data_IF_674539158526
#
_entry.id   IF_674539158526
#
_cell.length_a   1.000
_cell.length_b   1.000
_cell.length_c   1.000
_cell.angle_alpha   90.00
_cell.angle_beta   90.00
_cell.angle_gamma   90.00
#
_symmetry.space_group_name_H-M   'P 1'
#
loop_
_entity.id
_entity.type
_entity.pdbx_description
1 polymer ?
#
# COMPACT_ATOMS: atom_id res chain seq x y z
N UNK A 1 19.18 -10.35 -4.13
CA UNK A 1 17.57 -10.57 -3.49
C UNK A 1 16.59 -11.46 -3.82
N UNK A 2 15.97 -12.21 -3.72
CA UNK A 2 14.69 -13.08 -4.15
C UNK A 2 13.66 -12.10 -4.53
N UNK A 3 12.23 -12.32 -5.15
CA UNK A 3 11.29 -11.62 -5.50
C UNK A 3 10.72 -12.00 -4.25
N UNK A 4 10.09 -12.71 -3.64
CA UNK A 4 9.86 -12.70 -2.29
C UNK A 4 10.27 -11.64 -1.21
N UNK A 5 11.81 -11.37 -1.30
CA UNK A 5 12.17 -10.52 0.22
C UNK A 5 11.89 -9.16 -0.28
N UNK A 6 12.21 -8.51 -1.78
CA UNK A 6 11.44 -7.52 -2.33
C UNK A 6 9.85 -7.59 -2.12
N UNK A 7 9.60 -8.25 -2.04
CA UNK A 7 7.76 -8.03 -1.61
C UNK A 7 7.56 -7.81 -0.42
N UNK A 8 7.81 -8.56 0.37
CA UNK A 8 8.36 -8.25 2.19
C UNK A 8 8.28 -6.86 2.18
N UNK A 9 10.02 -6.21 1.71
CA UNK A 9 10.06 -5.06 1.71
C UNK A 9 9.04 -3.96 0.89
N UNK A 10 8.46 -4.41 0.16
CA UNK A 10 7.70 -3.53 -0.80
C UNK A 10 6.05 -3.21 0.14
N UNK A 11 5.90 -4.41 0.70
CA UNK A 11 4.62 -4.58 1.19
C UNK A 11 4.71 -4.24 3.19
N UNK A 12 5.60 -4.48 3.72
CA UNK A 12 5.67 -4.05 5.35
C UNK A 12 6.49 -2.98 5.66
N UNK A 13 7.03 -2.27 4.59
CA UNK A 13 8.00 -0.84 5.30
C UNK A 13 7.43 0.35 4.84
N UNK A 14 6.49 1.15 5.19
CA UNK A 14 5.70 1.95 5.47
C UNK A 14 6.42 3.44 4.47
N UNK A 15 7.44 3.49 5.29
CA UNK A 15 8.39 4.99 4.04
C UNK A 15 8.44 5.28 2.73
N UNK A 16 8.70 5.69 1.89
CA UNK A 16 10.00 5.77 0.76
C UNK A 16 11.26 5.58 1.47
N UNK A 17 11.79 5.14 0.77
CA UNK A 17 13.19 5.23 1.12
C UNK A 17 13.94 6.18 0.45
N UNK A 18 15.36 6.35 -0.06
CA UNK A 18 16.08 7.57 -0.13
C UNK A 18 16.42 7.30 -1.93
N UNK A 19 16.28 8.43 -2.78
CA UNK A 19 17.14 8.65 -3.65
C UNK A 19 15.64 8.43 -5.14
N UNK A 20 16.30 7.80 -5.98
CA UNK A 20 14.76 7.56 -7.51
C UNK A 20 14.56 6.29 -6.48
N UNK A 21 14.88 5.79 -6.13
CA UNK A 21 13.99 4.23 -6.10
C UNK A 21 12.80 4.91 -4.81
N UNK A 22 12.14 5.54 -4.78
CA UNK A 22 11.76 5.80 -3.78
C UNK A 22 10.37 4.74 -2.88
N UNK A 23 10.47 3.67 -3.56
CA UNK A 23 9.49 2.67 -3.55
C UNK A 23 10.19 1.47 -2.45
N UNK A 24 11.80 1.04 -2.54
CA UNK A 24 12.32 0.66 -1.46
C UNK A 24 12.52 1.39 -0.25
N UNK A 25 12.37 0.73 0.90
CA UNK A 25 13.10 1.12 2.42
C UNK A 25 14.41 1.84 2.24
N UNK A 26 14.43 2.60 2.69
CA UNK A 26 15.73 3.43 3.32
C UNK A 26 16.91 2.07 3.87
N UNK A 27 18.03 2.54 3.90
CA UNK A 27 19.34 1.46 5.15
C UNK A 27 18.65 1.77 6.21
N UNK A 28 18.43 2.83 6.66
CA UNK A 28 18.01 3.35 8.01
C UNK A 28 16.94 2.98 8.34
N UNK A 29 15.69 2.82 7.60
CA UNK A 29 14.38 1.88 7.90
C UNK A 29 14.69 0.33 8.06
N UNK A 30 15.78 0.22 7.56
CA UNK A 30 15.88 -1.55 7.56
C UNK A 30 17.00 -1.92 8.53
N UNK A 31 17.50 -0.92 9.25
CA UNK A 31 18.35 -1.29 10.39
C UNK A 31 17.80 -1.04 11.52
N UNK A 32 16.48 0.28 11.57
CA UNK A 32 16.11 0.63 13.00
C UNK A 32 14.86 0.01 13.10
N UNK A 33 14.00 -0.05 12.20
CA UNK A 33 12.89 -0.91 12.25
C UNK A 33 12.68 -2.10 12.32
N UNK A 34 12.50 -3.07 13.23
CA UNK A 34 12.03 -4.49 13.38
C UNK A 34 10.99 -4.73 11.97
N UNK A 35 10.85 -5.78 11.40
CA UNK A 35 9.29 -6.35 10.51
C UNK A 35 8.99 -6.53 11.49
N UNK A 36 7.21 -6.27 11.43
CA UNK A 36 6.38 -6.44 11.96
C UNK A 36 6.23 -8.90 11.92
N UNK A 37 6.03 -8.72 13.08
CA UNK A 37 6.18 -10.49 13.73
C UNK A 37 4.90 -10.89 12.83
N UNK A 38 5.27 -12.03 12.13
CA UNK A 38 3.99 -12.78 11.46
C UNK A 38 3.89 -12.48 10.15
N UNK A 39 3.86 -11.61 9.62
CA UNK A 39 4.16 -10.82 8.32
C UNK A 39 4.65 -11.92 7.34
N UNK A 40 3.27 -12.44 6.51
CA UNK A 40 3.72 -13.47 5.34
C UNK A 40 3.08 -12.61 4.43
N UNK A 41 3.43 -11.58 3.36
CA UNK A 41 3.54 -11.65 1.82
C UNK A 41 3.36 -12.35 0.95
N UNK A 42 2.31 -12.97 0.63
CA UNK A 42 2.04 -13.90 -0.57
C UNK A 42 2.38 -13.03 -1.70
N UNK A 43 3.20 -12.20 -1.96
CA UNK A 43 3.35 -11.25 -3.32
C UNK A 43 4.88 -11.71 -3.84
N UNK A 44 5.00 -10.95 -5.71
CA UNK A 44 7.01 -11.14 -5.70
C UNK A 44 6.76 -9.85 -6.75
N UNK A 45 7.83 -8.96 -6.34
CA UNK A 45 8.88 -7.73 -6.72
C UNK A 45 9.57 -8.14 -7.43
N UNK A 46 9.78 -8.39 -8.78
CA UNK A 46 10.55 -8.88 -9.58
C UNK A 46 11.91 -7.40 -10.35
N UNK A 47 12.56 -7.27 -10.73
CA UNK A 47 13.29 -6.03 -11.19
C UNK A 47 13.85 -6.44 -12.92
N UNK A 48 13.23 -5.87 -13.54
CA UNK A 48 14.17 -5.74 -14.59
C UNK A 48 15.77 -5.19 -15.05
N UNK A 49 16.24 -5.99 -15.82
CA UNK A 49 17.98 -5.80 -16.12
C UNK A 49 17.76 -4.75 -16.85
N UNK A 50 16.91 -4.36 -17.85
CA UNK A 50 17.65 -3.41 -18.76
C UNK A 50 17.39 -1.74 -17.93
N UNK A 51 16.24 -2.05 -17.34
CA UNK A 51 15.63 -0.24 -16.80
C UNK A 51 16.11 -0.14 -15.13
N UNK A 52 16.14 -1.21 -14.76
CA UNK A 52 16.34 -1.14 -12.73
C UNK A 52 14.73 -0.69 -12.62
N UNK A 53 13.52 -1.28 -13.45
CA UNK A 53 12.79 -0.71 -12.89
C UNK A 53 12.08 -1.87 -12.25
N UNK A 54 10.87 -1.79 -11.38
CA UNK A 54 10.10 -2.72 -10.31
C UNK A 54 8.94 -3.43 -11.17
N UNK A 55 8.37 -4.64 -10.75
CA UNK A 55 7.03 -4.56 -11.04
C UNK A 55 6.80 -6.15 -10.05
N UNK A 56 5.77 -5.28 -9.66
CA UNK A 56 4.82 -6.72 -9.03
C UNK A 56 3.92 -7.01 -9.59
N UNK A 57 3.26 -8.72 -9.41
CA UNK A 57 2.07 -8.53 -9.86
C UNK A 57 1.27 -8.53 -8.60
N UNK A 58 -0.17 -8.05 -9.08
CA UNK A 58 -1.24 -7.91 -7.99
C UNK A 58 -2.01 -7.04 -8.35
N UNK A 59 -3.15 -7.21 -7.30
CA UNK A 59 -4.23 -6.18 -7.62
C UNK A 59 -3.96 -4.87 -7.78
N UNK A 60 -4.32 -4.32 -9.00
CA UNK A 60 -4.35 -2.89 -9.10
C UNK A 60 -5.78 -2.15 -9.51
N UNK A 61 -5.68 -0.78 -8.63
CA UNK A 61 -6.78 0.01 -8.95
C UNK A 61 -5.99 1.75 -9.40
N UNK A 62 -6.16 1.90 -10.37
CA UNK A 62 -5.25 2.94 -11.35
C UNK A 62 -5.79 4.14 -9.96
N UNK A 63 -7.15 4.44 -10.09
CA UNK A 63 -7.88 5.74 -9.56
C UNK A 63 -8.87 5.60 -8.07
N UNK A 64 -8.07 5.01 -7.16
CA UNK A 64 -8.87 5.51 -6.03
C UNK A 64 -8.46 6.64 -4.92
N UNK A 65 -9.89 6.92 -4.56
CA UNK A 65 -9.75 8.47 -3.45
C UNK A 65 -9.26 8.10 -1.99
N UNK A 66 -8.27 8.63 -1.37
CA UNK A 66 -8.35 8.03 -0.01
C UNK A 66 -8.81 9.13 0.66
N UNK A 67 -9.39 9.23 1.74
CA UNK A 67 -9.51 10.13 2.65
C UNK A 67 -9.24 9.63 3.95
N UNK A 68 -9.50 10.56 5.43
CA UNK A 68 -9.48 10.41 6.32
C UNK A 68 -8.20 10.05 7.51
N UNK A 69 -7.20 9.99 6.65
CA UNK A 69 -5.74 9.40 6.78
C UNK A 69 -4.79 10.58 6.89
N UNK A 70 -5.48 12.05 6.78
CA UNK A 70 -4.51 13.35 6.59
C UNK A 70 -3.99 13.30 7.98
N UNK A 71 -4.33 12.94 9.00
CA UNK A 71 -4.57 13.99 10.40
C UNK A 71 -3.46 12.90 10.97
N UNK A 72 -2.40 13.47 11.47
CA UNK A 72 -1.44 12.84 12.73
C UNK A 72 -1.96 12.69 14.17
N UNK A 73 -2.22 11.41 14.58
CA UNK A 73 -3.06 10.89 15.63
C UNK A 73 -1.64 11.09 16.78
N UNK A 74 -1.57 12.15 17.94
CA UNK A 74 -0.48 12.19 18.41
C UNK A 74 -0.45 10.85 19.25
N UNK A 75 -1.34 9.96 19.50
CA UNK A 75 -0.83 8.61 19.72
C UNK A 75 -0.56 7.59 18.66
N UNK A 76 0.22 6.72 18.89
CA UNK A 76 0.95 5.79 17.92
C UNK A 76 -0.39 4.72 17.82
N UNK A 77 -1.75 5.18 17.85
CA UNK A 77 -2.94 4.53 17.16
C UNK A 77 -2.72 4.73 15.81
N UNK A 78 -3.78 3.24 15.67
CA UNK A 78 -4.11 2.96 14.20
C UNK A 78 -5.22 4.07 13.03
N UNK A 79 -4.79 4.58 12.20
CA UNK A 79 -5.43 5.66 11.54
C UNK A 79 -6.43 5.59 11.08
N UNK A 80 -7.69 5.66 10.99
CA UNK A 80 -8.59 4.58 10.05
C UNK A 80 -9.24 6.00 9.47
N UNK A 81 -9.49 5.57 7.97
CA UNK A 81 -9.51 5.98 6.68
C UNK A 81 -10.84 5.65 6.01
N UNK A 82 -10.93 5.76 4.89
CA UNK A 82 -11.55 5.25 3.51
C UNK A 82 -11.19 5.55 2.29
N UNK A 83 -10.94 4.30 1.62
CA UNK A 83 -10.63 4.03 0.43
C UNK A 83 -11.93 4.10 -0.82
N UNK A 84 -12.31 5.70 -1.60
CA UNK A 84 -13.44 5.82 -2.51
C UNK A 84 -12.99 5.12 -3.40
N UNK A 85 -13.70 3.96 -4.31
CA UNK A 85 -13.36 3.44 -6.14
C UNK A 85 -14.89 3.93 -6.74
N UNK A 86 -14.70 4.23 -7.74
CA UNK A 86 -15.95 4.71 -9.06
C UNK A 86 -15.81 3.42 -9.85
N UNK A 87 -16.83 2.43 -9.61
CA UNK A 87 -17.01 1.16 -10.32
C UNK A 87 -17.17 1.50 -11.64
N UNK A 88 -16.30 0.90 -12.78
CA UNK A 88 -16.23 1.50 -13.92
C UNK A 88 -17.58 1.16 -14.76
N UNK A 89 -18.50 -0.38 -14.45
CA UNK A 89 -19.35 -0.42 -14.99
C UNK A 89 -20.31 0.47 -14.75
N UNK A 90 -21.17 0.79 -13.88
CA UNK A 90 -22.33 1.08 -13.52
C UNK A 90 -22.05 2.76 -12.79
N UNK A 91 -20.49 2.96 -12.63
CA UNK A 91 -20.63 4.57 -12.17
C UNK A 91 -21.00 4.80 -10.88
N UNK A 92 -21.08 3.57 -9.94
CA UNK A 92 -21.51 3.72 -8.62
C UNK A 92 -19.81 3.97 -8.02
N UNK A 93 -20.07 4.69 -6.67
CA UNK A 93 -18.98 4.83 -5.60
C UNK A 93 -19.09 4.07 -4.82
N UNK A 94 -17.85 3.34 -4.24
CA UNK A 94 -17.93 2.34 -3.37
C UNK A 94 -16.83 2.95 -2.26
N UNK A 95 -17.38 2.81 -0.70
CA UNK A 95 -16.32 3.49 0.06
C UNK A 95 -15.72 2.20 0.69
N UNK A 96 -14.59 1.80 0.88
CA UNK A 96 -13.74 0.96 2.00
C UNK A 96 -13.36 1.38 3.29
N UNK A 97 -13.80 0.80 4.88
CA UNK A 97 -12.78 1.35 5.84
C UNK A 97 -11.34 1.14 5.68
N UNK A 98 -10.27 1.52 5.55
CA UNK A 98 -8.89 1.17 5.60
C UNK A 98 -8.22 1.71 6.67
N UNK A 99 -6.82 0.94 7.20
CA UNK A 99 -6.24 1.30 8.36
C UNK A 99 -4.70 1.48 8.16
N UNK A 100 -4.07 2.42 8.54
CA UNK A 100 -2.91 2.86 8.51
C UNK A 100 -2.24 2.94 9.92
N UNK A 101 -1.01 1.88 9.92
CA UNK A 101 -0.86 1.48 10.91
C UNK A 101 0.72 2.04 11.50
N UNK A 102 0.92 3.00 10.74
CA UNK A 102 2.10 4.00 10.89
C UNK A 102 1.71 5.60 10.67
N UNK A 103 2.64 6.73 11.42
CA UNK A 103 2.64 7.70 11.94
C UNK A 103 2.02 8.65 10.84
N UNK A 104 3.38 8.36 9.27
CA UNK A 104 2.96 8.93 8.22
C UNK A 104 1.90 9.66 8.25
N UNK A 105 1.26 11.11 7.80
CA UNK A 105 0.13 11.43 7.04
C UNK A 105 0.02 11.40 5.75
N UNK A 106 -1.29 10.48 5.35
CA UNK A 106 -1.45 10.69 3.82
C UNK A 106 -2.63 11.41 3.77
N UNK A 107 -2.08 12.24 2.89
CA UNK A 107 -3.29 13.59 2.60
C UNK A 107 -4.14 13.02 1.70
N UNK A 108 -5.10 13.29 1.58
CA UNK A 108 -6.27 13.23 0.93
C UNK A 108 -6.25 13.54 -0.29
N UNK A 109 -6.23 12.50 -1.10
CA UNK A 109 -6.40 12.54 -2.81
C UNK A 109 -6.51 11.10 -3.42
N UNK A 110 -5.87 11.07 -4.56
CA UNK A 110 -6.29 10.39 -6.13
C UNK A 110 -5.40 9.51 -6.10
N UNK A 111 -5.38 8.01 -5.18
CA UNK A 111 -3.61 7.23 -5.70
C UNK A 111 -4.42 5.62 -6.64
N UNK A 112 -2.96 5.57 -7.29
CA UNK A 112 -2.60 4.27 -7.55
C UNK A 112 -3.03 3.32 -6.27
N UNK A 113 -3.50 1.85 -6.07
CA UNK A 113 -3.23 1.07 -5.18
C UNK A 113 -2.81 -0.01 -5.38
N UNK A 114 -2.05 -0.57 -4.92
CA UNK A 114 -1.47 -2.16 -5.08
C UNK A 114 -1.45 -3.19 -3.96
N UNK A 115 -2.31 -4.26 -4.14
CA UNK A 115 -2.88 -5.14 -2.95
C UNK A 115 -1.94 -6.26 -3.45
N UNK A 116 -1.39 -7.05 -1.90
CA UNK A 116 -1.50 -8.39 -2.79
C UNK A 116 -2.54 -9.68 -3.01
N UNK A 117 -2.46 -10.63 -4.16
CA UNK A 117 -2.85 -11.26 -4.56
C UNK A 117 -3.24 -12.38 -3.81
N UNK A 118 -3.79 -12.44 -2.44
CA UNK A 118 -3.93 -13.42 -1.71
C UNK A 118 -4.84 -14.24 -2.10
N UNK A 119 -4.63 -15.31 -2.19
CA UNK A 119 -5.20 -16.91 -2.62
C UNK A 119 -6.56 -16.71 -1.33
N UNK A 120 -6.25 -16.43 -0.32
CA UNK A 120 -6.90 -16.78 1.18
C UNK A 120 -7.05 -15.45 1.61
N UNK A 121 -9.10 -15.12 2.00
CA UNK A 121 -9.07 -13.97 2.54
C UNK A 121 -8.66 -14.14 3.96
N UNK A 122 -8.32 -13.05 4.94
CA UNK A 122 -7.57 -12.76 5.59
C UNK A 122 -6.31 -12.89 6.25
N UNK A 123 -5.58 -13.72 4.59
CA UNK A 123 -3.83 -13.91 5.41
C UNK A 123 -3.08 -12.44 4.51
N UNK A 124 -2.53 -11.76 5.22
CA UNK A 124 -1.94 -10.54 4.69
C UNK A 124 -1.97 -9.84 3.55
N UNK A 125 -3.63 -9.21 3.95
CA UNK A 125 -4.11 -7.83 2.75
C UNK A 125 -3.28 -7.03 2.92
N UNK A 126 -2.06 -7.00 2.75
CA UNK A 126 -1.01 -5.94 2.54
C UNK A 126 -1.46 -4.71 1.16
N UNK A 127 -1.69 -3.42 1.51
CA UNK A 127 -1.79 -2.66 0.68
C UNK A 127 -1.18 -1.50 0.31
N UNK A 128 0.10 -1.13 -0.78
CA UNK A 128 0.43 -0.23 -1.56
C UNK A 128 -0.35 1.02 -1.81
N UNK A 129 -0.69 2.17 -1.56
CA UNK A 129 -1.00 3.17 -1.99
C UNK A 129 0.31 4.28 -2.42
N UNK A 130 0.23 4.43 -3.92
CA UNK A 130 1.46 5.60 -4.60
C UNK A 130 0.37 7.04 -5.25
N UNK A 131 1.18 7.64 -5.83
CA UNK A 131 0.56 8.64 -6.95
C UNK A 131 1.52 8.11 -8.07
N UNK A 132 1.00 7.86 -9.28
CA UNK A 132 1.91 7.76 -10.31
C UNK A 132 2.24 9.68 -11.20
N UNK A 133 3.44 9.79 -11.36
CA UNK A 133 3.83 10.98 -12.39
C UNK A 133 4.05 10.05 -13.76
N UNK A 134 3.15 11.18 -14.72
CA UNK A 134 3.29 10.82 -16.32
C UNK A 134 4.99 9.88 -16.41
N UNK A 135 5.92 10.71 -16.26
CA UNK A 135 6.71 10.16 -16.68
C UNK A 135 7.91 8.78 -15.34
N UNK A 136 7.14 8.71 -14.36
CA UNK A 136 7.81 7.24 -13.66
C UNK A 136 6.86 7.39 -12.26
N UNK A 137 7.04 6.18 -11.52
CA UNK A 137 6.96 5.95 -10.30
C UNK A 137 7.60 6.34 -8.88
N UNK A 138 7.73 7.90 -9.33
CA UNK A 138 8.49 8.90 -8.81
C UNK A 138 7.93 9.69 -7.51
N UNK A 139 6.53 8.84 -6.92
CA UNK A 139 5.97 9.11 -5.34
C UNK A 139 6.05 8.66 -4.67
N UNK A 140 5.76 9.44 -3.55
CA UNK A 140 5.93 9.16 -2.07
C UNK A 140 4.56 7.63 -1.71
N UNK A 141 5.33 6.84 -1.29
CA UNK A 141 4.64 5.38 -1.18
C UNK A 141 4.09 5.56 0.28
N UNK A 142 3.12 4.94 0.05
CA UNK A 142 2.53 4.90 1.41
C UNK A 142 2.20 3.56 1.75
N UNK A 143 1.65 3.20 3.00
CA UNK A 143 1.71 1.71 3.34
C UNK A 143 0.11 1.42 4.39
N UNK A 144 -0.99 0.74 3.64
CA UNK A 144 -1.97 0.70 4.08
C UNK A 144 -2.14 -1.07 4.79
N UNK A 145 -2.38 -1.45 6.05
CA UNK A 145 -1.80 -2.41 6.62
C UNK A 145 -3.09 -3.47 6.55
N UNK A 146 -4.54 -3.02 6.78
CA UNK A 146 -5.68 -3.55 6.86
C UNK A 146 -7.11 -3.07 5.80
N UNK A 147 -7.42 -4.11 5.82
CA UNK A 147 -9.10 -3.58 4.67
C UNK A 147 -9.86 -4.70 5.46
N UNK A 148 -10.66 -3.64 5.45
CA UNK A 148 -12.11 -4.35 6.18
C UNK A 148 -12.93 -4.29 5.67
N UNK A 149 -13.49 -5.04 4.69
CA UNK A 149 -15.06 -5.38 4.19
C UNK A 149 -16.46 -5.32 5.09
N UNK A 150 -16.58 -4.74 5.80
CA UNK A 150 -18.11 -4.84 6.49
C UNK A 150 -19.08 -4.74 5.26
N UNK A 151 -18.89 -5.87 5.07
CA UNK A 151 -20.10 -6.35 4.07
C UNK A 151 -21.42 -6.47 5.55
N UNK A 152 -22.41 -4.94 5.27
CA UNK A 152 -23.69 -5.02 5.60
C UNK A 152 -24.23 -6.36 5.63
N UNK A 153 -24.24 -7.31 6.21
CA UNK A 153 -25.29 -8.53 6.30
C UNK A 153 -26.47 -8.05 5.82
N UNK A 154 -27.04 -8.42 4.47
CA UNK A 154 -28.62 -8.40 4.17
C UNK A 154 -29.67 -8.83 5.00
N UNK A 155 -30.23 -8.40 5.89
CA UNK A 155 -31.45 -8.67 6.67
C UNK A 155 -32.24 -9.49 4.91
#
# INVERSE_FOLDING_TARGET
MYARFRADLFFVYPEPGNGCQKWRPSWEQIMTKPLPADVYVDARVYRGEADDSDWCYGIRIEKAFVRGLAVVSTEEADRCGELVIEDADDGTTRAFKITATHPHPIPEDRYTVIGTQALVRGVGEYWVIGRRTPKNWNSRKFLCLEWRTTRKERD
#
